data_IF_155636435016
#
_entry.id   IF_155636435016
#
_cell.length_a   1.000
_cell.length_b   1.000
_cell.length_c   1.000
_cell.angle_alpha   90.00
_cell.angle_beta   90.00
_cell.angle_gamma   90.00
#
_symmetry.space_group_name_H-M   'P 1'
#
loop_
_entity.id
_entity.type
_entity.pdbx_description
1 polymer ?
#
# COMPACT_ATOMS: atom_id res chain seq x y z
N UNK A 1 -4.12 -9.55 -29.54
CA UNK A 1 -3.86 -8.87 -28.27
C UNK A 1 -4.81 -8.51 -27.29
N UNK A 2 -4.34 -9.48 -26.41
CA UNK A 2 -5.25 -9.33 -25.05
C UNK A 2 -5.01 -7.82 -24.54
N UNK A 3 -6.00 -7.63 -23.19
CA UNK A 3 -5.69 -6.38 -22.75
C UNK A 3 -4.46 -6.10 -21.68
N UNK A 4 -4.04 -7.51 -21.40
CA UNK A 4 -2.93 -7.29 -20.51
C UNK A 4 -1.62 -6.98 -21.42
N UNK A 5 -1.55 -7.84 -22.78
CA UNK A 5 -0.58 -7.82 -23.92
C UNK A 5 -0.50 -5.95 -24.07
N UNK A 6 -1.76 -5.10 -24.73
CA UNK A 6 -1.58 -3.94 -24.55
C UNK A 6 -1.02 -2.78 -23.54
N UNK A 7 -1.44 -3.81 -22.13
CA UNK A 7 -0.96 -2.93 -20.92
C UNK A 7 0.67 -3.08 -21.41
N UNK A 8 1.21 -4.53 -21.21
CA UNK A 8 2.55 -4.64 -21.26
C UNK A 8 3.27 -3.69 -22.14
N UNK A 9 2.77 -3.52 -23.35
CA UNK A 9 3.08 -2.69 -24.72
C UNK A 9 3.78 -1.35 -24.20
N UNK A 10 2.43 -1.10 -23.59
CA UNK A 10 2.53 0.67 -22.75
C UNK A 10 3.84 0.96 -22.22
N UNK A 11 4.16 -0.17 -21.46
CA UNK A 11 4.65 -0.10 -19.98
C UNK A 11 6.04 -0.48 -20.94
N UNK A 12 6.44 -1.21 -21.64
CA UNK A 12 7.83 -1.62 -22.11
C UNK A 12 8.52 0.04 -23.52
N UNK A 13 7.28 0.35 -24.17
CA UNK A 13 7.39 1.51 -24.72
C UNK A 13 7.76 3.03 -23.79
N UNK A 14 7.43 2.78 -22.53
CA UNK A 14 7.72 3.77 -21.89
C UNK A 14 9.27 3.37 -21.69
N UNK A 15 9.39 2.02 -20.74
CA UNK A 15 10.64 1.79 -20.62
C UNK A 15 11.86 2.23 -21.65
N UNK A 16 11.40 2.10 -22.97
CA UNK A 16 12.41 2.13 -23.95
C UNK A 16 12.92 3.21 -24.41
N UNK A 17 11.99 4.57 -23.59
CA UNK A 17 12.02 6.00 -23.80
C UNK A 17 12.87 6.64 -22.73
N UNK A 18 12.56 6.13 -21.64
CA UNK A 18 13.57 6.53 -20.41
C UNK A 18 14.06 5.59 -19.55
N UNK A 19 14.36 4.16 -19.89
CA UNK A 19 14.80 3.15 -18.85
C UNK A 19 15.52 2.25 -20.21
N UNK A 20 16.12 2.96 -21.66
CA UNK A 20 16.35 1.62 -22.17
C UNK A 20 17.23 0.50 -21.57
N UNK A 21 18.19 0.64 -20.82
CA UNK A 21 18.86 -0.45 -20.06
C UNK A 21 18.09 -1.38 -19.42
N UNK A 22 16.87 -0.94 -18.57
CA UNK A 22 16.17 -1.86 -18.27
C UNK A 22 14.63 -2.79 -19.79
N UNK A 23 14.85 -2.24 -20.41
CA UNK A 23 14.27 -2.62 -21.31
C UNK A 23 14.88 -3.64 -22.33
N UNK A 24 16.01 -3.42 -22.34
CA UNK A 24 17.04 -4.00 -23.24
C UNK A 24 17.45 -5.44 -22.18
N UNK A 25 17.03 -5.60 -21.37
CA UNK A 25 17.26 -6.76 -20.14
C UNK A 25 16.18 -7.87 -19.89
N UNK A 26 14.88 -7.18 -21.05
CA UNK A 26 13.41 -8.12 -20.86
C UNK A 26 13.97 -9.18 -22.39
N UNK A 27 13.71 -10.57 -21.28
CA UNK A 27 14.20 -11.80 -22.41
C UNK A 27 13.13 -11.93 -23.41
N UNK A 28 13.43 -12.41 -24.19
CA UNK A 28 12.43 -12.60 -25.54
C UNK A 28 10.84 -13.70 -25.22
N UNK A 29 9.99 -13.36 -24.88
CA UNK A 29 9.07 -14.57 -24.72
C UNK A 29 8.89 -15.88 -25.19
N UNK A 30 8.41 -16.90 -24.41
CA UNK A 30 8.32 -17.99 -25.09
C UNK A 30 7.34 -18.72 -25.64
N UNK A 31 7.40 -19.33 -26.65
CA UNK A 31 5.76 -20.21 -26.74
C UNK A 31 5.31 -20.66 -25.72
N UNK A 32 3.94 -20.94 -26.34
CA UNK A 32 3.32 -22.04 -25.35
C UNK A 32 3.79 -22.84 -25.24
N UNK A 33 4.40 -23.85 -26.20
CA UNK A 33 4.77 -25.32 -26.03
C UNK A 33 6.41 -25.21 -24.92
N UNK A 34 6.63 -24.45 -24.60
CA UNK A 34 7.88 -24.20 -23.96
C UNK A 34 7.62 -24.31 -22.02
N UNK A 35 6.57 -22.76 -22.09
CA UNK A 35 6.08 -22.93 -21.04
C UNK A 35 5.41 -23.76 -20.59
N UNK A 36 4.77 -24.89 -21.11
CA UNK A 36 3.89 -26.08 -20.63
C UNK A 36 4.59 -26.63 -20.40
N UNK A 37 5.46 -26.93 -21.10
CA UNK A 37 6.90 -27.95 -20.34
C UNK A 37 7.51 -27.56 -19.49
N UNK A 38 8.00 -26.41 -19.15
CA UNK A 38 8.78 -25.90 -18.00
C UNK A 38 7.72 -26.42 -16.69
N UNK A 39 6.32 -25.62 -16.79
CA UNK A 39 5.53 -25.64 -16.02
C UNK A 39 4.32 -27.45 -15.74
N UNK A 40 4.93 -28.35 -16.38
CA UNK A 40 3.96 -29.76 -16.09
C UNK A 40 4.32 -30.26 -14.80
N UNK A 41 5.39 -30.19 -14.13
CA UNK A 41 6.14 -30.25 -12.83
C UNK A 41 5.04 -29.71 -11.70
N UNK A 42 4.00 -28.62 -12.06
CA UNK A 42 3.75 -28.08 -10.75
C UNK A 42 2.65 -28.44 -10.10
N UNK A 43 2.49 -28.39 -9.12
CA UNK A 43 1.70 -29.70 -8.53
C UNK A 43 -0.11 -28.99 -8.28
N UNK A 44 0.04 -27.88 -9.25
CA UNK A 44 -0.93 -26.85 -9.67
C UNK A 44 -0.60 -26.09 -11.10
N UNK A 45 -2.09 -25.51 -11.75
CA UNK A 45 -2.09 -24.79 -12.57
C UNK A 45 -1.87 -23.65 -12.42
N UNK A 46 -1.19 -22.96 -13.20
CA UNK A 46 -1.25 -21.68 -13.46
C UNK A 46 -2.57 -20.36 -14.39
N UNK A 47 -2.68 -19.73 -14.12
CA UNK A 47 -3.96 -18.65 -14.50
C UNK A 47 -3.71 -18.38 -16.08
N UNK A 48 -4.50 -18.07 -17.21
CA UNK A 48 -4.02 -17.74 -18.51
C UNK A 48 -2.47 -16.88 -18.45
N UNK A 49 -3.41 -15.33 -17.64
CA UNK A 49 -2.64 -14.54 -17.43
C UNK A 49 -0.72 -14.43 -17.66
N UNK A 50 -0.73 -15.66 -17.08
CA UNK A 50 0.92 -15.63 -16.64
C UNK A 50 1.41 -16.49 -17.76
N UNK A 51 1.00 -17.08 -18.82
CA UNK A 51 0.77 -18.02 -20.10
C UNK A 51 1.28 -16.47 -20.63
N UNK A 52 0.55 -15.63 -20.79
CA UNK A 52 0.23 -14.42 -22.07
C UNK A 52 1.51 -13.55 -21.23
N UNK A 53 1.68 -13.33 -20.09
CA UNK A 53 2.87 -12.58 -19.62
C UNK A 53 3.83 -13.02 -19.79
N UNK A 54 4.41 -14.36 -19.96
CA UNK A 54 5.28 -14.94 -20.45
C UNK A 54 5.66 -15.15 -21.64
N UNK A 55 4.63 -15.62 -22.71
CA UNK A 55 5.15 -15.37 -24.00
C UNK A 55 5.04 -14.01 -24.52
N UNK A 56 4.75 -13.16 -23.41
CA UNK A 56 5.60 -11.39 -24.02
C UNK A 56 6.85 -11.58 -23.55
N UNK A 57 7.10 -11.59 -22.90
CA UNK A 57 8.51 -11.87 -22.04
C UNK A 57 8.93 -12.65 -21.15
N UNK A 58 10.28 -13.19 -21.22
CA UNK A 58 10.61 -14.09 -19.77
C UNK A 58 11.49 -13.25 -18.70
N UNK A 59 10.90 -12.52 -18.50
CA UNK A 59 11.76 -11.71 -17.25
C UNK A 59 13.07 -10.90 -17.31
N UNK A 60 13.84 -10.47 -16.36
CA UNK A 60 15.14 -9.83 -16.80
C UNK A 60 16.24 -10.55 -17.00
N UNK A 61 16.84 -10.68 -17.81
CA UNK A 61 18.30 -11.20 -18.08
C UNK A 61 19.66 -10.45 -17.08
N UNK A 62 19.19 -11.34 -15.68
CA UNK A 62 20.53 -10.81 -15.02
C UNK A 62 21.50 -11.47 -14.89
N UNK A 63 21.90 -12.40 -16.38
CA UNK A 63 23.04 -13.16 -16.46
C UNK A 63 23.96 -11.73 -17.40
N UNK A 64 23.26 -11.20 -17.80
CA UNK A 64 23.65 -10.03 -19.23
C UNK A 64 24.44 -8.83 -18.29
N UNK A 65 24.04 -8.88 -16.86
CA UNK A 65 24.31 -7.15 -16.17
C UNK A 65 25.99 -7.76 -15.58
N UNK A 66 25.89 -8.73 -15.00
CA UNK A 66 27.42 -9.47 -14.75
C UNK A 66 28.80 -9.15 -15.41
N UNK A 67 28.06 -9.01 -17.12
CA UNK A 67 29.01 -8.60 -17.84
C UNK A 67 29.30 -7.35 -18.55
N UNK A 68 28.74 -6.21 -17.52
CA UNK A 68 28.22 -4.81 -18.24
C UNK A 68 28.82 -3.80 -16.86
N UNK A 69 29.81 -4.46 -16.58
CA UNK A 69 30.60 -3.09 -15.29
C UNK A 69 29.69 -2.95 -14.06
N UNK A 70 30.81 -2.40 -13.14
CA UNK A 70 30.54 -2.69 -11.59
C UNK A 70 29.36 -1.13 -11.52
N UNK A 71 28.56 -0.92 -12.22
CA UNK A 71 27.57 0.13 -11.87
C UNK A 71 26.11 -0.87 -11.60
N UNK A 72 25.84 -0.30 -10.01
CA UNK A 72 24.23 -0.86 -9.43
C UNK A 72 23.12 -0.26 -10.55
N UNK A 73 23.36 -1.35 -10.76
CA UNK A 73 22.12 -1.43 -12.17
C UNK A 73 20.73 -1.55 -11.42
N UNK A 74 19.34 -0.26 -11.18
CA UNK A 74 18.39 -0.42 -11.09
C UNK A 74 17.98 -1.68 -12.06
N UNK A 75 17.59 -2.65 -12.08
CA UNK A 75 16.84 -3.88 -12.76
C UNK A 75 15.20 -3.96 -12.71
N UNK A 76 14.74 -3.05 -12.16
CA UNK A 76 12.97 -3.28 -11.70
C UNK A 76 12.29 -2.77 -13.15
N UNK A 77 11.65 -3.31 -13.31
CA UNK A 77 10.64 -3.67 -14.71
C UNK A 77 9.50 -2.89 -13.93
N UNK A 78 9.35 -3.25 -12.69
CA UNK A 78 7.94 -2.52 -12.78
C UNK A 78 8.32 -1.77 -10.83
N UNK A 79 8.05 -0.78 -10.36
CA UNK A 79 8.28 -0.21 -9.33
C UNK A 79 8.31 -1.23 -8.38
N UNK A 80 9.26 -0.70 -7.30
CA UNK A 80 9.99 -1.87 -6.95
C UNK A 80 10.62 -3.64 -7.29
N UNK A 81 9.98 -4.13 -8.07
CA UNK A 81 9.92 -5.25 -8.29
C UNK A 81 10.73 -5.47 -9.60
N UNK A 82 11.66 -6.68 -9.46
CA UNK A 82 12.06 -7.41 -10.80
C UNK A 82 10.84 -8.26 -11.27
N UNK A 83 11.01 -8.36 -12.76
CA UNK A 83 10.33 -9.51 -13.37
C UNK A 83 11.32 -10.80 -13.14
N UNK A 84 10.85 -11.83 -12.67
CA UNK A 84 11.48 -12.86 -12.71
C UNK A 84 11.04 -13.87 -14.26
N UNK A 85 12.14 -14.60 -14.34
CA UNK A 85 12.00 -15.52 -15.78
C UNK A 85 11.12 -16.53 -14.96
N UNK A 86 10.72 -17.52 -16.24
CA UNK A 86 9.39 -18.81 -15.65
C UNK A 86 10.70 -19.89 -15.03
N UNK A 87 11.70 -19.72 -14.73
CA UNK A 87 12.85 -20.91 -14.24
C UNK A 87 12.53 -20.41 -13.17
N UNK A 88 13.20 -19.36 -12.83
CA UNK A 88 13.41 -18.29 -11.53
C UNK A 88 12.11 -18.74 -10.64
N UNK A 89 11.07 -18.27 -11.25
CA UNK A 89 9.77 -17.98 -10.80
C UNK A 89 8.96 -19.87 -10.74
N UNK A 90 9.52 -20.34 -11.20
CA UNK A 90 9.33 -22.04 -10.56
C UNK A 90 9.84 -22.70 -9.51
N UNK A 91 11.72 -21.93 -9.33
CA UNK A 91 12.73 -22.32 -8.37
C UNK A 91 12.27 -21.53 -7.37
N UNK A 92 11.88 -20.23 -6.98
CA UNK A 92 11.15 -19.37 -6.15
C UNK A 92 9.84 -20.24 -5.69
N UNK A 93 9.16 -20.00 -6.66
CA UNK A 93 7.77 -21.26 -5.95
C UNK A 93 7.74 -22.46 -5.16
N UNK A 94 9.02 -23.03 -5.23
CA UNK A 94 8.59 -24.45 -4.10
C UNK A 94 9.24 -23.50 -2.89
N UNK A 95 10.15 -22.70 -2.78
CA UNK A 95 10.78 -22.34 -1.30
C UNK A 95 9.83 -21.69 -1.10
N UNK A 96 9.05 -20.67 -1.35
CA UNK A 96 7.42 -19.93 -0.91
C UNK A 96 6.84 -20.79 -0.61
N UNK A 97 6.32 -22.20 -1.46
CA UNK A 97 5.61 -22.99 -0.77
C UNK A 97 5.84 -23.51 0.42
N UNK A 98 7.70 -24.02 0.45
CA UNK A 98 8.14 -24.16 1.90
C UNK A 98 7.95 -23.61 3.14
N UNK A 99 7.74 -22.29 2.65
CA UNK A 99 7.63 -21.02 3.81
C UNK A 99 6.23 -21.18 4.35
N UNK A 100 5.25 -21.09 3.09
CA UNK A 100 3.97 -21.10 3.33
C UNK A 100 3.28 -22.20 4.39
N UNK A 101 3.87 -23.68 4.17
CA UNK A 101 3.48 -24.91 5.04
C UNK A 101 3.90 -24.78 6.14
N UNK A 102 5.27 -24.17 6.37
CA UNK A 102 5.69 -23.46 7.86
C UNK A 102 5.22 -22.69 8.90
N UNK A 103 5.13 -21.30 8.07
CA UNK A 103 4.83 -20.14 8.67
C UNK A 103 3.15 -20.06 8.63
N UNK A 104 2.50 -20.42 7.85
CA UNK A 104 0.89 -19.90 7.47
C UNK A 104 0.06 -21.18 8.07
N UNK A 105 -0.96 -20.95 8.31
CA UNK A 105 -2.24 -22.19 8.19
C UNK A 105 -3.32 -22.08 7.33
N UNK A 106 -3.35 -23.27 6.38
CA UNK A 106 -4.23 -23.24 5.33
C UNK A 106 -5.53 -22.49 5.43
N UNK A 107 -6.01 -22.15 6.93
CA UNK A 107 -7.12 -21.77 7.04
C UNK A 107 -7.07 -20.26 7.08
N UNK A 108 -5.68 -19.57 7.13
CA UNK A 108 -5.31 -18.63 7.12
C UNK A 108 -6.18 -17.74 5.76
N UNK A 109 -6.02 -16.52 6.06
CA UNK A 109 -6.38 -15.49 4.56
C UNK A 109 -5.31 -15.43 3.86
N UNK A 110 -5.81 -16.01 2.25
CA UNK A 110 -5.12 -15.70 1.63
C UNK A 110 -3.86 -16.78 1.50
N UNK A 111 -3.64 -17.69 2.06
CA UNK A 111 -3.26 -18.70 2.56
C UNK A 111 -3.41 -20.33 2.09
N UNK A 112 -4.57 -20.18 1.31
CA UNK A 112 -5.31 -21.27 0.99
C UNK A 112 -4.85 -21.88 -0.31
N UNK A 113 -4.44 -21.55 -1.06
CA UNK A 113 -4.07 -21.89 -2.42
C UNK A 113 -2.44 -21.94 -2.47
N UNK A 114 -1.47 -22.98 -3.52
CA UNK A 114 -0.11 -22.69 -3.79
C UNK A 114 -0.11 -20.99 -4.37
N UNK A 115 1.06 -20.62 -4.12
CA UNK A 115 1.53 -19.22 -4.45
C UNK A 115 2.81 -19.66 -5.57
N UNK A 116 2.59 -18.52 -6.56
CA UNK A 116 3.28 -18.67 -7.29
C UNK A 116 3.95 -17.59 -7.99
N UNK A 117 5.25 -17.00 -7.49
CA UNK A 117 5.90 -15.48 -7.65
C UNK A 117 6.07 -15.60 -8.89
N UNK A 118 5.66 -14.14 -9.47
CA UNK A 118 6.16 -13.06 -10.87
C UNK A 118 7.12 -12.43 -10.59
N UNK A 119 6.57 -11.58 -10.29
CA UNK A 119 7.66 -10.37 -9.47
C UNK A 119 8.49 -10.24 -8.18
N UNK A 120 9.78 -9.95 -8.15
CA UNK A 120 10.13 -10.10 -7.01
C UNK A 120 10.84 -8.74 -6.47
N UNK A 121 11.27 -8.64 -5.20
CA UNK A 121 11.91 -7.51 -4.69
C UNK A 121 13.20 -8.07 -3.35
N UNK A 122 14.18 -8.32 -3.45
CA UNK A 122 15.43 -9.08 -2.76
C UNK A 122 14.56 -10.37 -2.06
N UNK A 123 15.28 -11.03 -1.92
CA UNK A 123 14.97 -12.71 -1.03
C UNK A 123 13.55 -13.06 -0.21
N UNK A 124 12.47 -11.51 0.05
CA UNK A 124 11.60 -11.63 0.90
C UNK A 124 10.80 -11.24 0.28
N UNK A 125 10.74 -10.27 -0.85
CA UNK A 125 9.04 -9.30 -1.20
C UNK A 125 8.93 -10.03 -2.38
N UNK A 126 7.28 -10.75 -2.63
CA UNK A 126 7.18 -11.49 -3.81
C UNK A 126 5.60 -10.29 -4.39
N UNK A 127 5.42 -10.26 -5.47
CA UNK A 127 4.25 -10.41 -6.41
C UNK A 127 3.61 -11.62 -6.57
N UNK A 128 2.82 -12.29 -6.46
CA UNK A 128 2.59 -13.36 -6.12
C UNK A 128 0.95 -13.48 -6.93
N UNK A 129 0.72 -14.72 -7.63
CA UNK A 129 -0.55 -15.17 -7.92
C UNK A 129 -0.93 -16.28 -7.58
N UNK A 130 -2.06 -16.89 -7.71
CA UNK A 130 -2.45 -18.18 -7.01
C UNK A 130 -2.57 -19.08 -7.84
N UNK A 131 -1.84 -20.31 -7.52
CA UNK A 131 -2.42 -21.34 -8.49
C UNK A 131 -3.17 -22.15 -8.16
N UNK A 132 -4.22 -22.62 -9.17
CA UNK A 132 -5.12 -23.65 -8.61
C UNK A 132 -4.94 -25.05 -9.12
N UNK A 133 -6.19 -25.71 -9.14
CA UNK A 133 -6.78 -27.38 -9.56
C UNK A 133 -7.12 -27.00 -10.88
N UNK A 134 -7.54 -25.85 -10.97
CA UNK A 134 -8.24 -26.02 -12.78
C UNK A 134 -7.76 -24.50 -13.42
N UNK A 135 -8.67 -24.48 -14.90
CA UNK A 135 -7.47 -23.66 -15.68
C UNK A 135 -8.61 -22.53 -15.37
N UNK A 136 -8.08 -21.43 -14.43
CA UNK A 136 -8.38 -20.22 -14.51
C UNK A 136 -7.98 -19.13 -15.65
N UNK A 137 -8.94 -18.12 -15.92
CA UNK A 137 -8.74 -17.25 -16.59
C UNK A 137 -7.31 -16.07 -16.23
N UNK A 138 -8.01 -15.78 -14.88
CA UNK A 138 -6.90 -14.85 -13.76
C UNK A 138 -7.07 -15.25 -12.83
N UNK A 139 -6.37 -14.36 -11.67
CA UNK A 139 -5.60 -14.62 -10.19
C UNK A 139 -5.65 -13.75 -9.98
N UNK A 140 -5.86 -13.29 -8.45
CA UNK A 140 -5.56 -11.88 -7.99
C UNK A 140 -3.84 -11.96 -7.20
N UNK A 141 -3.55 -11.01 -7.68
CA UNK A 141 -2.31 -10.54 -7.10
C UNK A 141 -2.07 -10.23 -5.47
N UNK A 142 -1.49 -11.10 -5.28
CA UNK A 142 -0.55 -10.71 -4.02
C UNK A 142 0.17 -10.48 -3.44
N UNK A 143 0.41 -9.24 -2.61
CA UNK A 143 2.05 -8.88 -2.18
C UNK A 143 2.06 -9.86 -0.80
N UNK A 144 3.50 -10.59 -0.91
CA UNK A 144 3.43 -11.40 0.08
C UNK A 144 5.02 -11.16 0.68
N UNK A 145 5.08 -10.90 1.85
CA UNK A 145 6.93 -10.63 2.34
C UNK A 145 6.79 -11.40 3.16
N UNK A 146 7.54 -12.72 3.05
CA UNK A 146 8.43 -13.77 3.89
C UNK A 146 9.27 -13.01 5.01
N UNK A 147 8.80 -13.88 6.08
CA UNK A 147 9.34 -13.79 7.93
C UNK A 147 9.11 -12.20 8.07
N UNK A 148 8.78 -11.20 7.64
CA UNK A 148 8.27 -10.46 8.28
C UNK A 148 6.66 -10.29 9.49
N UNK A 149 6.24 -11.18 9.41
CA UNK A 149 5.36 -11.75 10.49
C UNK A 149 3.19 -11.20 9.79
N UNK A 150 3.89 -10.27 8.44
CA UNK A 150 2.57 -10.27 8.11
C UNK A 150 1.93 -10.82 6.93
N UNK A 151 0.51 -11.24 7.32
CA UNK A 151 -0.26 -12.15 6.20
C UNK A 151 0.38 -11.63 4.54
N UNK A 152 0.15 -12.42 3.84
CA UNK A 152 -0.14 -12.23 1.86
C UNK A 152 -1.41 -11.36 2.12
N UNK A 153 -1.58 -10.16 1.10
CA UNK A 153 -2.01 -9.48 1.08
C UNK A 153 -2.91 -9.37 -0.37
N UNK A 154 -3.72 -9.42 -0.30
CA UNK A 154 -4.59 -9.27 -2.28
C UNK A 154 -4.38 -7.57 -2.03
N UNK A 155 -3.72 -7.31 -3.43
CA UNK A 155 -3.40 -5.86 -3.93
C UNK A 155 -4.13 -5.67 -5.34
N UNK A 156 -4.42 -6.87 -6.08
CA UNK A 156 -4.80 -6.59 -7.45
C UNK A 156 -5.44 -7.53 -7.94
N UNK A 157 -6.57 -7.40 -7.82
CA UNK A 157 -7.51 -8.16 -9.00
C UNK A 157 -7.17 -9.63 -10.02
N UNK A 158 -6.12 -9.08 -10.62
CA UNK A 158 -5.56 -9.69 -11.78
C UNK A 158 -4.27 -8.87 -12.41
N UNK A 159 -3.28 -9.64 -12.92
CA UNK A 159 -2.72 -9.12 -13.77
C UNK A 159 -2.69 -7.89 -14.49
N UNK A 160 -3.97 -8.29 -15.15
CA UNK A 160 -4.54 -6.99 -16.39
C UNK A 160 -4.25 -5.72 -15.52
N UNK A 161 -4.99 -5.68 -14.42
CA UNK A 161 -5.58 -4.69 -13.72
C UNK A 161 -4.03 -4.13 -13.07
N UNK A 162 -3.11 -4.76 -12.22
CA UNK A 162 -1.69 -4.58 -12.15
C UNK A 162 -0.91 -3.86 -13.21
N UNK A 163 -1.43 -4.32 -14.72
CA UNK A 163 -0.43 -3.96 -15.44
C UNK A 163 -1.03 -2.42 -16.06
N UNK A 164 -2.43 -2.61 -16.13
CA UNK A 164 -2.91 -1.28 -16.69
C UNK A 164 -2.60 -0.08 -15.40
N UNK A 165 -2.46 -0.23 -14.00
CA UNK A 165 -2.45 0.70 -13.45
C UNK A 165 -0.87 1.18 -13.78
N UNK A 166 0.14 0.08 -13.55
CA UNK A 166 1.57 0.68 -14.28
C UNK A 166 1.57 1.25 -15.14
N UNK A 167 1.19 1.19 -16.11
CA UNK A 167 0.90 1.59 -17.58
C UNK A 167 0.41 3.11 -16.91
N UNK A 168 -0.74 3.41 -16.51
CA UNK A 168 -1.10 4.63 -16.84
C UNK A 168 -0.55 5.23 -15.37
N UNK A 169 0.68 5.05 -14.67
CA UNK A 169 1.20 5.33 -13.68
C UNK A 169 2.60 5.83 -14.75
N UNK A 170 3.37 4.67 -15.26
CA UNK A 170 4.05 5.72 -16.42
C UNK A 170 4.06 6.90 -17.60
N UNK A 171 2.69 6.47 -17.81
CA UNK A 171 2.62 7.79 -18.96
C UNK A 171 1.90 9.20 -18.44
N UNK A 172 1.32 8.78 -16.92
CA UNK A 172 1.03 10.12 -16.34
C UNK A 172 2.13 10.69 -15.18
N UNK A 173 3.44 9.88 -15.64
CA UNK A 173 4.86 10.58 -14.69
C UNK A 173 4.54 10.45 -13.43
N UNK A 174 3.66 9.39 -12.71
CA UNK A 174 3.44 8.98 -11.10
C UNK A 174 4.54 8.25 -10.62
N UNK A 175 5.09 7.69 -11.58
CA UNK A 175 6.66 6.78 -11.52
C UNK A 175 7.42 7.58 -12.38
N UNK A 176 7.77 8.85 -10.87
CA UNK A 176 9.12 9.54 -11.71
C UNK A 176 10.60 8.83 -11.13
N UNK A 177 11.50 9.18 -12.22
CA UNK A 177 12.82 8.58 -11.69
C UNK A 177 13.76 9.90 -11.74
N UNK A 178 14.14 9.92 -10.74
CA UNK A 178 15.06 10.68 -10.15
C UNK A 178 17.02 10.38 -10.51
N UNK A 179 17.19 10.81 -11.39
CA UNK A 179 18.64 10.82 -12.21
C UNK A 179 19.48 11.28 -11.23
N UNK A 180 19.59 12.05 -10.41
CA UNK A 180 20.00 13.03 -9.43
C UNK A 180 20.61 12.84 -7.89
N UNK A 181 19.73 11.35 -7.52
CA UNK A 181 19.97 11.09 -6.01
C UNK A 181 21.24 9.90 -5.84
N UNK A 182 22.12 10.27 -5.43
CA UNK A 182 23.26 10.01 -4.53
C UNK A 182 22.56 8.79 -3.62
N UNK A 183 21.32 8.32 -3.67
CA UNK A 183 20.77 7.18 -2.92
C UNK A 183 19.85 6.33 -3.82
N UNK A 184 20.40 6.15 -5.30
CA UNK A 184 19.53 5.18 -6.20
C UNK A 184 19.21 3.83 -6.03
N UNK A 185 19.72 3.53 -4.96
CA UNK A 185 19.42 2.02 -4.60
C UNK A 185 17.90 2.31 -3.57
N UNK A 186 17.46 3.36 -3.10
CA UNK A 186 16.48 3.40 -2.42
C UNK A 186 15.10 4.22 -2.15
N UNK A 187 14.79 4.81 -3.42
CA UNK A 187 13.96 5.70 -3.68
C UNK A 187 12.65 5.59 -5.06
N UNK A 188 11.65 4.56 -4.85
CA UNK A 188 10.66 5.57 -5.65
C UNK A 188 10.31 6.14 -4.32
N UNK A 189 10.56 7.48 -4.29
CA UNK A 189 10.16 7.90 -3.03
C UNK A 189 9.08 8.68 -3.67
N UNK A 190 7.79 8.50 -3.85
CA UNK A 190 6.81 8.96 -4.23
C UNK A 190 6.59 10.35 -3.22
N UNK A 191 6.36 11.78 -4.10
CA UNK A 191 6.66 12.53 -3.67
C UNK A 191 4.67 12.54 -3.03
N UNK A 192 4.61 13.48 -2.28
CA UNK A 192 3.16 13.69 -2.12
C UNK A 192 1.53 14.04 -3.11
N UNK A 193 2.30 14.48 -4.00
CA UNK A 193 1.90 14.74 -5.26
C UNK A 193 1.32 13.39 -6.20
N UNK A 194 2.51 12.60 -6.15
CA UNK A 194 2.72 10.97 -6.92
C UNK A 194 2.19 10.05 -6.51
N UNK A 195 1.99 9.69 -4.79
CA UNK A 195 1.04 9.05 -4.11
C UNK A 195 -0.29 9.28 -4.61
N UNK A 196 -0.35 10.64 -4.44
CA UNK A 196 -2.48 10.48 -5.05
C UNK A 196 -2.60 10.26 -6.31
N UNK A 197 -1.76 10.72 -7.41
CA UNK A 197 -1.95 10.28 -8.30
C UNK A 197 -1.67 8.69 -8.68
N UNK A 198 -0.86 8.21 -8.32
CA UNK A 198 -1.23 6.63 -7.85
C UNK A 198 -2.60 6.11 -7.74
N UNK A 199 -2.96 6.62 -6.28
CA UNK A 199 -3.74 6.06 -5.75
C UNK A 199 -5.22 6.53 -6.75
N UNK A 200 -5.32 7.73 -7.59
CA UNK A 200 -6.44 7.70 -8.53
C UNK A 200 -6.47 6.90 -9.62
N UNK A 201 -5.35 6.30 -10.10
CA UNK A 201 -4.90 5.21 -10.79
C UNK A 201 -5.38 3.88 -10.32
N UNK A 202 -5.39 3.35 -9.02
CA UNK A 202 -5.18 2.49 -8.24
C UNK A 202 -7.14 2.16 -7.97
N UNK A 203 -7.73 3.81 -7.51
CA UNK A 203 -8.96 3.60 -7.30
C UNK A 203 -9.75 3.62 -8.75
N UNK A 204 -9.33 4.01 -9.86
CA UNK A 204 -10.15 3.68 -11.03
C UNK A 204 -10.22 2.13 -11.49
N UNK A 205 -9.08 1.71 -10.85
CA UNK A 205 -8.83 0.15 -11.75
C UNK A 205 -9.62 -0.94 -10.72
N UNK A 206 -9.32 -0.63 -9.69
CA UNK A 206 -9.66 -1.53 -8.54
C UNK A 206 -11.26 -1.34 -7.88
N UNK A 207 -12.26 -0.28 -8.75
CA UNK A 207 -13.43 -0.33 -8.30
C UNK A 207 -14.29 -1.10 -7.71
N UNK A 208 -14.15 -2.52 -8.66
CA UNK A 208 -15.40 -3.46 -7.85
C UNK A 208 -14.71 -3.38 -6.13
N UNK A 209 -13.48 -3.42 -6.02
CA UNK A 209 -12.63 -4.30 -4.48
C UNK A 209 -13.26 -2.81 -3.49
N UNK A 210 -13.21 -2.01 -3.95
CA UNK A 210 -13.67 -0.57 -3.55
C UNK A 210 -14.86 -0.73 -2.98
N UNK A 211 -16.04 -1.28 -4.12
CA UNK A 211 -17.40 -1.12 -4.11
C UNK A 211 -17.69 -1.99 -2.89
N UNK A 212 -17.03 -3.26 -2.96
CA UNK A 212 -17.06 -4.50 -1.92
C UNK A 212 -17.16 -3.66 -0.79
N UNK A 213 -15.87 -3.16 -0.35
CA UNK A 213 -15.27 -2.51 0.90
C UNK A 213 -16.68 -1.55 1.75
N UNK A 214 -17.31 -0.64 0.48
CA UNK A 214 -17.80 0.36 0.88
C UNK A 214 -19.23 -0.32 0.79
N UNK A 215 -19.54 -1.21 0.57
CA UNK A 215 -21.13 -1.93 0.80
C UNK A 215 -20.85 -2.68 2.03
N UNK A 216 -19.71 -3.18 2.74
CA UNK A 216 -19.65 -3.93 3.80
C UNK A 216 -19.79 -2.78 5.53
N UNK A 217 -19.79 -1.24 5.01
CA UNK A 217 -19.68 -0.31 5.64
C UNK A 217 -20.78 -0.05 6.32
N UNK A 218 -21.84 -0.48 5.42
CA UNK A 218 -23.43 -0.47 6.18
C UNK A 218 -23.18 -1.01 7.72
N UNK A 219 -22.44 -2.08 8.21
CA UNK A 219 -22.57 -2.70 9.33
C UNK A 219 -20.65 -2.53 9.73
N UNK A 220 -20.47 -1.33 11.26
CA UNK A 220 -19.31 -0.70 11.39
C UNK A 220 -18.58 -2.31 11.91
N UNK A 221 -18.66 -3.23 12.16
CA UNK A 221 -18.23 -4.47 12.31
C UNK A 221 -17.24 -4.71 11.38
N UNK A 222 -17.82 -4.65 10.32
CA UNK A 222 -16.94 -4.96 8.91
C UNK A 222 -15.77 -4.58 9.05
N UNK A 223 -15.48 -3.47 9.86
CA UNK A 223 -13.72 -2.67 10.02
C UNK A 223 -12.96 -3.94 10.42
N UNK A 224 -13.80 -4.48 11.19
CA UNK A 224 -12.95 -6.03 12.27
C UNK A 224 -12.11 -6.55 10.57
N UNK A 225 -12.72 -6.71 9.70
CA UNK A 225 -11.73 -7.44 8.54
C UNK A 225 -11.24 -6.99 7.70
N UNK A 226 -10.21 -7.85 7.88
CA UNK A 226 -8.35 -7.10 7.34
C UNK A 226 -8.37 -6.44 5.53
N UNK A 227 -9.19 -7.27 4.57
CA UNK A 227 -9.51 -7.21 3.92
C UNK A 227 -10.67 -5.30 3.25
N UNK A 228 -11.46 -5.78 4.40
CA UNK A 228 -11.94 -4.22 4.12
C UNK A 228 -11.42 -3.28 4.70
N UNK A 229 -10.53 -2.93 5.64
CA UNK A 229 -9.92 -2.44 6.78
C UNK A 229 -8.42 -1.45 5.19
N UNK A 230 -7.61 -3.11 4.70
CA UNK A 230 -6.79 -2.21 3.74
C UNK A 230 -6.82 -1.95 2.78
N UNK A 231 -8.02 -1.86 2.14
CA UNK A 231 -8.74 -2.07 0.86
C UNK A 231 -9.08 -0.16 1.15
N UNK A 232 -9.94 0.12 2.11
CA UNK A 232 -10.04 1.75 2.59
C UNK A 232 -8.95 2.23 2.82
N UNK A 233 -7.95 1.45 3.50
CA UNK A 233 -6.68 2.54 3.58
C UNK A 233 -5.71 3.05 2.40
N UNK A 234 -6.05 1.41 1.32
CA UNK A 234 -5.27 2.15 0.38
C UNK A 234 -5.79 2.82 -0.78
N UNK A 235 -6.91 3.03 -0.75
CA UNK A 235 -8.06 3.25 -1.62
C UNK A 235 -8.86 4.49 -1.00
N UNK A 236 -8.12 5.62 -0.83
CA UNK A 236 -9.53 6.76 0.31
C UNK A 236 -10.57 7.26 -0.64
N UNK A 237 -11.47 6.97 -0.25
CA UNK A 237 -12.85 7.77 -0.85
C UNK A 237 -13.57 8.48 0.01
N UNK A 238 -14.04 9.47 -0.47
CA UNK A 238 -15.29 10.58 0.90
C UNK A 238 -15.84 9.93 0.76
N UNK A 239 -17.09 9.05 0.46
CA UNK A 239 -17.38 8.21 0.63
C UNK A 239 -17.83 7.97 1.79
N UNK A 240 -16.64 6.95 2.40
CA UNK A 240 -16.12 7.04 3.44
C UNK A 240 -16.22 7.48 4.91
N UNK A 241 -15.97 9.13 4.92
CA UNK A 241 -16.19 9.98 5.79
C UNK A 241 -17.58 9.70 6.80
N UNK A 242 -18.86 9.78 6.41
CA UNK A 242 -20.05 9.65 7.81
C UNK A 242 -19.67 8.15 7.93
N UNK A 243 -19.33 6.80 7.10
CA UNK A 243 -19.46 5.57 8.01
C UNK A 243 -17.86 5.91 9.21
N UNK A 244 -17.01 6.50 8.47
CA UNK A 244 -15.83 6.53 9.27
C UNK A 244 -16.14 7.39 10.67
N UNK A 245 -16.46 8.93 10.62
CA UNK A 245 -17.46 9.33 11.45
C UNK A 245 -18.28 8.74 12.46
N UNK A 246 -19.06 7.60 11.98
CA UNK A 246 -19.82 7.05 13.13
C UNK A 246 -19.20 6.10 13.96
N UNK A 247 -18.28 5.52 12.46
CA UNK A 247 -17.32 4.43 13.76
C UNK A 247 -16.13 4.57 14.80
N UNK A 248 -15.57 5.83 14.03
CA UNK A 248 -15.21 6.46 15.64
C UNK A 248 -15.93 6.53 16.69
N UNK A 249 -16.93 7.10 16.82
CA UNK A 249 -17.90 7.10 17.75
C UNK A 249 -19.18 6.07 18.26
N UNK A 250 -19.05 4.72 17.85
CA UNK A 250 -19.99 3.90 18.04
C UNK A 250 -20.75 3.71 19.20
N UNK A 251 -21.67 3.81 20.00
CA UNK A 251 -22.25 3.26 21.26
C UNK A 251 -21.45 2.23 21.65
N UNK A 252 -21.00 2.11 23.23
CA UNK A 252 -21.05 0.67 23.43
C UNK A 252 -22.17 0.07 23.64
N UNK A 253 -23.26 0.48 23.29
CA UNK A 253 -24.31 -0.43 23.38
C UNK A 253 -24.56 -1.54 21.48
N UNK A 254 -23.82 -0.82 20.80
CA UNK A 254 -24.45 -1.31 19.47
C UNK A 254 -22.99 -2.67 19.22
N UNK A 255 -21.75 -2.55 20.10
CA UNK A 255 -20.87 -4.10 20.06
C UNK A 255 -20.93 -4.30 20.86
N UNK A 256 -20.77 -5.80 21.06
CA UNK A 256 -21.14 -6.85 22.18
C UNK A 256 -19.77 -7.03 22.93
N UNK A 257 -19.12 -6.35 22.27
CA UNK A 257 -17.33 -6.63 22.65
C UNK A 257 -16.72 -5.09 22.63
N UNK A 258 -16.47 -4.95 24.18
CA UNK A 258 -15.43 -3.67 24.17
C UNK A 258 -14.08 -3.78 23.20
N UNK A 259 -13.40 -4.85 23.24
CA UNK A 259 -11.90 -5.02 22.73
C UNK A 259 -12.10 -4.92 20.78
N UNK A 260 -13.49 -5.07 20.45
CA UNK A 260 -13.60 -4.94 19.02
C UNK A 260 -14.12 -3.66 19.00
N UNK A 261 -15.04 -2.92 19.61
CA UNK A 261 -15.55 -1.63 19.65
C UNK A 261 -13.81 -0.69 19.66
N UNK A 262 -13.35 -0.71 20.57
CA UNK A 262 -11.70 -0.09 20.61
C UNK A 262 -10.66 -0.32 19.23
N UNK A 263 -10.76 -1.16 18.49
CA UNK A 263 -10.29 -1.88 17.47
C UNK A 263 -10.91 -0.80 15.77
N UNK A 264 -12.51 -1.50 15.78
CA UNK A 264 -13.25 -0.04 15.09
C UNK A 264 -12.84 1.16 14.94
N UNK A 265 -13.38 1.91 16.09
CA UNK A 265 -12.52 3.28 16.10
C UNK A 265 -11.55 3.71 16.01
N UNK A 266 -10.32 2.49 16.27
CA UNK A 266 -8.89 2.90 16.18
C UNK A 266 -8.95 3.01 14.40
N UNK A 267 -9.06 1.92 14.25
CA UNK A 267 -8.89 1.69 12.64
C UNK A 267 -9.89 3.00 11.71
N UNK A 268 -11.24 3.43 12.24
CA UNK A 268 -11.79 4.92 12.09
C UNK A 268 -11.01 5.84 11.93
N UNK A 269 -10.43 6.04 13.07
CA UNK A 269 -9.13 6.96 13.26
C UNK A 269 -8.33 7.13 11.90
N UNK A 270 -7.62 5.83 11.75
CA UNK A 270 -6.88 5.65 10.76
C UNK A 270 -7.25 6.15 9.27
N UNK A 271 -8.65 5.46 8.51
CA UNK A 271 -8.94 5.70 7.79
C UNK A 271 -9.10 7.55 7.77
N UNK A 272 -9.68 7.93 8.76
CA UNK A 272 -10.09 9.61 8.56
C UNK A 272 -9.08 10.44 8.61
N UNK A 273 -7.40 9.67 9.06
CA UNK A 273 -6.03 10.84 8.65
C UNK A 273 -5.36 10.66 7.47
N UNK A 274 -5.53 9.25 6.75
CA UNK A 274 -5.65 8.82 5.29
C UNK A 274 -6.58 10.26 4.16
N UNK A 275 -8.09 9.89 4.65
CA UNK A 275 -8.84 10.19 3.86
C UNK A 275 -8.69 11.67 3.47
N UNK A 276 -7.80 12.62 4.35
CA UNK A 276 -7.51 13.97 4.35
C UNK A 276 -8.69 14.76 4.57
N UNK A 277 -9.82 14.46 4.99
CA UNK A 277 -10.96 15.21 5.05
C UNK A 277 -11.27 16.28 6.02
N UNK A 278 -11.01 17.72 6.20
CA UNK A 278 -11.08 18.61 7.29
C UNK A 278 -12.45 18.08 8.11
N UNK A 279 -13.67 17.75 7.35
CA UNK A 279 -14.91 17.61 8.53
C UNK A 279 -14.19 16.64 9.64
N UNK A 280 -13.20 15.57 9.36
CA UNK A 280 -12.97 14.96 10.48
C UNK A 280 -12.46 15.56 11.75
N UNK A 281 -11.75 16.97 11.45
CA UNK A 281 -11.10 17.43 12.57
C UNK A 281 -11.70 17.42 14.09
N UNK A 282 -13.28 17.75 14.17
CA UNK A 282 -13.73 17.73 15.26
C UNK A 282 -14.15 16.38 16.11
N UNK A 283 -14.63 15.53 15.39
CA UNK A 283 -14.96 14.39 15.89
C UNK A 283 -13.72 13.38 16.46
N UNK A 284 -12.47 13.99 15.80
CA UNK A 284 -11.26 13.25 15.97
C UNK A 284 -10.40 13.60 17.55
N UNK A 285 -11.05 15.43 17.46
CA UNK A 285 -10.65 16.15 18.81
C UNK A 285 -11.74 15.60 20.08
N UNK A 286 -12.99 15.34 19.82
CA UNK A 286 -13.54 14.35 20.82
C UNK A 286 -13.01 13.21 20.73
N UNK A 287 -12.82 12.33 20.12
CA UNK A 287 -12.09 11.37 20.24
C UNK A 287 -10.19 11.10 21.38
N UNK A 288 -9.90 12.12 21.57
CA UNK A 288 -8.57 12.54 22.36
C UNK A 288 -9.18 12.66 23.64
N UNK A 289 -10.45 12.98 24.14
CA UNK A 289 -10.86 13.55 25.34
C UNK A 289 -11.56 12.60 26.20
N UNK A 290 -12.39 11.39 25.50
CA UNK A 290 -13.07 10.44 25.62
C UNK A 290 -12.33 8.99 25.81
N UNK A 291 -11.86 8.97 27.18
CA UNK A 291 -11.70 7.34 27.96
C UNK A 291 -12.52 6.70 27.96
N UNK A 292 -12.14 5.51 26.61
CA UNK A 292 -12.94 4.46 26.87
C UNK A 292 -12.85 3.41 28.12
N UNK A 293 -13.36 2.88 28.54
CA UNK A 293 -13.67 1.79 29.47
C UNK A 293 -12.78 0.29 28.78
N UNK A 294 -11.87 0.17 29.51
CA UNK A 294 -11.05 -1.12 28.96
C UNK A 294 -9.85 -0.72 28.04
N UNK A 295 -10.22 0.56 27.20
CA UNK A 295 -9.12 0.98 26.27
C UNK A 295 -7.48 1.25 27.06
N UNK A 296 -7.00 -0.08 27.33
CA UNK A 296 -5.66 -0.13 27.75
C UNK A 296 -4.48 0.74 26.48
N UNK A 297 -3.95 1.47 27.11
CA UNK A 297 -2.98 2.82 26.82
C UNK A 297 -3.28 3.63 25.49
N UNK A 298 -4.44 3.78 25.71
CA UNK A 298 -5.06 4.74 24.82
C UNK A 298 -5.02 5.01 23.43
N UNK A 299 -5.15 3.95 23.16
CA UNK A 299 -4.89 3.18 21.58
C UNK A 299 -5.54 4.19 20.85
N UNK A 300 -7.02 4.34 21.08
CA UNK A 300 -8.00 5.06 19.95
C UNK A 300 -7.52 6.58 20.34
N UNK A 301 -7.44 7.35 21.17
CA UNK A 301 -6.92 8.74 21.51
C UNK A 301 -5.16 8.56 20.58
N UNK A 302 -4.71 8.26 21.01
CA UNK A 302 -2.84 8.27 20.01
C UNK A 302 -3.60 7.90 18.68
N UNK A 303 -4.35 7.33 18.02
CA UNK A 303 -4.23 7.31 16.65
C UNK A 303 -5.09 8.52 16.26
N UNK A 304 -6.52 9.13 16.99
CA UNK A 304 -6.52 10.23 16.64
C UNK A 304 -5.79 11.53 16.51
N UNK A 305 -5.33 11.15 17.16
CA UNK A 305 -3.92 12.68 17.15
C UNK A 305 -2.81 12.59 16.33
N UNK A 306 -3.04 10.98 15.84
CA UNK A 306 -1.81 10.77 14.70
C UNK A 306 -2.61 11.43 13.23
N UNK A 307 -4.03 11.38 13.24
CA UNK A 307 -5.08 11.37 11.75
C UNK A 307 -4.86 12.72 12.04
N UNK A 308 -4.90 13.54 13.06
CA UNK A 308 -5.18 15.52 13.06
C UNK A 308 -4.06 15.78 13.00
N UNK A 309 -2.79 14.95 13.06
CA UNK A 309 -1.31 15.61 12.69
C UNK A 309 -1.66 15.09 11.28
N UNK A 310 -1.98 14.27 10.82
CA UNK A 310 -2.10 14.25 9.06
C UNK A 310 -2.44 15.25 8.65
N UNK A 311 -3.86 15.66 9.40
CA UNK A 311 -5.28 16.72 8.57
C UNK A 311 -4.36 17.76 8.62
N UNK A 312 -3.67 18.31 9.83
CA UNK A 312 -2.62 19.44 9.77
C UNK A 312 -3.34 20.53 9.94
N UNK A 313 -4.72 20.13 10.64
CA UNK A 313 -5.97 21.29 10.79
C UNK A 313 -5.39 21.85 11.88
N UNK A 314 -4.88 23.71 12.04
CA UNK A 314 -4.53 24.35 13.22
C UNK A 314 -5.32 24.51 14.27
N UNK A 315 -6.98 24.07 14.07
CA UNK A 315 -8.00 23.50 15.22
C UNK A 315 -7.75 22.51 16.36
N UNK A 316 -7.00 22.00 15.43
CA UNK A 316 -6.90 20.40 16.22
C UNK A 316 -4.91 21.06 17.68
N UNK A 317 -4.78 22.32 17.30
CA UNK A 317 -2.95 22.31 18.10
C UNK A 317 -3.47 22.15 19.36
N UNK A 318 -4.82 22.96 20.13
CA UNK A 318 -5.00 23.23 21.34
C UNK A 318 -5.19 21.80 21.94
N UNK A 319 -6.24 20.88 21.56
CA UNK A 319 -6.50 19.81 21.89
C UNK A 319 -5.26 18.76 21.96
N UNK A 320 -4.46 19.15 20.96
CA UNK A 320 -2.89 18.10 20.84
C UNK A 320 -2.17 18.31 22.22
N UNK A 321 -1.70 19.76 22.27
CA UNK A 321 -1.37 20.15 23.23
C UNK A 321 -1.57 19.76 24.74
N UNK A 322 -3.30 19.95 25.07
CA UNK A 322 -3.39 19.50 26.19
C UNK A 322 -3.79 17.49 26.62
N UNK A 323 -3.91 17.11 24.92
CA UNK A 323 -3.88 16.17 25.37
C UNK A 323 -2.23 15.23 25.55
N UNK A 324 -1.21 16.09 25.33
CA UNK A 324 -0.04 15.95 26.18
C UNK A 324 0.45 16.21 27.14
N UNK A 325 -0.14 17.25 27.38
CA UNK A 325 -0.08 17.83 29.62
C UNK A 325 -0.54 16.74 30.09
N UNK A 326 -2.09 16.55 29.82
CA UNK A 326 -2.82 15.25 30.43
C UNK A 326 -1.96 13.74 30.54
N UNK A 327 -1.37 13.22 29.63
CA UNK A 327 -0.77 12.00 29.25
C UNK A 327 0.64 12.16 29.04
N UNK A 328 1.17 12.89 30.02
CA UNK A 328 3.25 12.92 29.76
C UNK A 328 3.79 11.63 30.43
N UNK A 329 2.91 10.46 30.83
CA UNK A 329 3.25 9.57 31.63
C UNK A 329 3.65 8.45 30.13
N UNK A 330 2.66 8.80 29.16
CA UNK A 330 2.39 7.66 28.13
C UNK A 330 3.81 8.33 26.52
N UNK A 331 4.48 9.52 26.84
CA UNK A 331 4.94 9.97 26.01
C UNK A 331 6.69 9.01 25.35
N UNK A 332 6.56 7.99 26.54
CA UNK A 332 8.15 7.01 26.12
C UNK A 332 7.83 6.05 25.06
N UNK A 333 6.22 5.62 25.31
CA UNK A 333 5.92 4.65 24.28
C UNK A 333 5.12 5.49 22.97
N UNK A 334 5.18 6.44 22.60
CA UNK A 334 4.72 7.13 21.66
C UNK A 334 5.88 7.67 21.08
N UNK A 335 5.95 7.46 20.06
CA UNK A 335 6.80 8.71 18.73
C UNK A 335 6.07 9.32 18.47
N UNK A 336 6.01 11.08 18.06
CA UNK A 336 5.33 11.74 17.53
C UNK A 336 5.75 11.61 16.23
N UNK A 337 4.85 11.63 15.21
CA UNK A 337 4.84 11.21 13.43
C UNK A 337 5.75 12.78 13.55
N UNK A 338 7.09 12.64 12.70
CA UNK A 338 7.67 13.83 12.00
C UNK A 338 6.64 14.86 11.80
N UNK A 339 5.63 14.50 11.13
CA UNK A 339 4.54 15.66 10.36
C UNK A 339 3.87 16.23 11.45
N UNK A 340 3.52 15.68 12.71
CA UNK A 340 2.90 15.91 13.78
C UNK A 340 3.80 17.17 14.52
N UNK A 341 4.96 16.31 14.75
CA UNK A 341 6.25 17.32 15.38
C UNK A 341 6.35 18.98 15.02
N UNK A 342 6.78 18.60 13.35
CA UNK A 342 7.47 19.64 12.54
C UNK A 342 5.99 20.71 12.11
N UNK A 343 4.68 20.24 12.95
CA UNK A 343 3.43 21.74 12.70
C UNK A 343 3.18 22.13 13.97
N UNK A 344 3.21 21.14 15.08
CA UNK A 344 3.58 22.24 16.41
C UNK A 344 4.49 23.09 16.31
N UNK A 345 5.87 22.93 16.20
CA UNK A 345 6.66 23.41 15.49
C UNK A 345 6.46 25.08 14.87
N UNK A 346 6.22 24.26 13.85
CA UNK A 346 5.29 25.40 13.26
C UNK A 346 4.33 26.65 13.45
N UNK A 347 3.37 26.09 14.26
CA UNK A 347 2.44 26.72 15.15
C UNK A 347 3.34 27.58 16.35
N UNK A 348 4.18 27.12 16.66
CA UNK A 348 4.89 27.91 17.63
C UNK A 348 5.89 29.17 16.80
N UNK A 349 6.27 29.14 16.15
CA UNK A 349 7.31 29.83 15.12
C UNK A 349 5.91 30.94 14.27
N UNK A 350 4.97 30.12 13.97
CA UNK A 350 4.00 31.38 13.21
C UNK A 350 3.50 32.41 14.60
N UNK A 351 3.39 31.42 16.02
CA UNK A 351 3.08 32.92 16.92
C UNK A 351 3.68 33.60 17.22
N UNK A 352 4.98 33.29 17.43
CA UNK A 352 6.51 34.33 17.43
C UNK A 352 6.26 35.10 16.05
N UNK A 353 6.09 34.81 14.86
CA UNK A 353 5.98 35.28 13.86
C UNK A 353 5.33 36.40 13.89
N UNK A 354 3.78 36.07 14.20
CA UNK A 354 2.74 36.77 14.16
C UNK A 354 2.85 37.64 15.30
N UNK A 355 3.29 37.51 16.19
CA UNK A 355 3.58 38.97 17.36
C UNK A 355 4.75 39.74 16.64
N UNK A 356 5.74 39.22 16.59
CA UNK A 356 6.52 40.36 15.77
C UNK A 356 6.08 41.13 14.42
N UNK A 357 5.04 40.46 13.51
CA UNK A 357 4.88 40.95 12.71
C UNK A 357 3.28 42.45 13.01
N UNK A 358 2.86 41.85 14.44
CA UNK A 358 1.93 42.81 15.08
C UNK A 358 2.79 43.94 15.81
N UNK A 359 3.90 43.56 15.86
CA UNK A 359 4.87 44.20 16.88
C UNK A 359 5.33 45.89 16.17
N UNK A 360 6.07 45.42 14.30
CA UNK A 360 6.05 45.58 13.58
C UNK A 360 5.22 46.79 12.86
N UNK A 361 3.76 46.43 13.29
CA UNK A 361 2.85 47.40 12.69
C UNK A 361 2.52 48.44 13.46
N UNK A 362 2.49 47.67 14.51
CA UNK A 362 2.12 49.06 16.13
C UNK A 362 3.69 49.82 16.09
N UNK A 363 4.59 49.42 15.53
CA UNK A 363 5.32 50.70 15.29
C UNK A 363 5.57 51.73 13.97
N UNK A 364 4.77 51.25 12.78
CA UNK A 364 4.23 52.36 12.01
C UNK A 364 3.19 52.80 12.13
N UNK A 365 2.52 53.00 13.21
CA UNK A 365 1.31 53.99 13.66
C UNK A 365 1.72 55.17 14.34
#
# INVERSE_FOLDING_TARGET
MSVLTKALDRIFHSLQQHRPEVASLLKPGLTLEEIESQVKNLPFRLPQEVFELYQWHNGIDFLSISRSNNLILDTRFIPYFDFLSLEQAIEESQEIEEFRYKYTSPNAENCHKPWFPIFAYDDLEYLIVFGDSTDNKISPVIHCHLGGGSLPQIKYPSLTTLMLIVAECYETGAYYMDENSEYASYYIACLEQDKKQVTQSESKYCFELLEEALEALRHPISLLNSKVFNTLMRLPDPRTLEPMLYALHIPLSEVEDEEKNIVIRLRAAMILGELGDLRAVEPLMRALEHRLSGDSRYAVANQAAEALGKLGDTRAIGALKQFLQNNRSILPVFVPSLSWCHRIALSEAREKANWALKQLERKNL
#
